data_IF_706623300263
#
_entry.id   IF_706623300263
#
_cell.length_a   1.000
_cell.length_b   1.000
_cell.length_c   1.000
_cell.angle_alpha   90.00
_cell.angle_beta   90.00
_cell.angle_gamma   90.00
#
_symmetry.space_group_name_H-M   'P 1'
#
loop_
_entity.id
_entity.type
_entity.pdbx_description
1 polymer ?
#
# COMPACT_ATOMS: atom_id res chain seq x y z
N UNK A 1 -39.46 21.81 98.28
CA UNK A 1 -40.72 23.45 97.60
C UNK A 1 -39.46 23.42 96.24
N UNK A 2 -39.46 23.13 95.44
CA UNK A 2 -39.77 22.09 94.49
C UNK A 2 -39.27 21.25 93.99
N UNK A 3 -38.51 20.02 93.17
CA UNK A 3 -37.97 19.26 93.08
C UNK A 3 -38.33 18.17 92.03
N UNK A 4 -38.08 17.72 90.85
CA UNK A 4 -37.80 16.28 89.95
C UNK A 4 -38.59 15.62 89.67
N UNK A 5 -38.34 15.13 88.49
CA UNK A 5 -37.88 13.84 87.93
C UNK A 5 -39.08 12.93 87.34
N UNK A 6 -39.30 12.84 86.17
CA UNK A 6 -39.41 11.93 85.76
C UNK A 6 -38.70 11.07 84.62
N UNK A 7 -37.85 9.77 84.54
CA UNK A 7 -37.66 8.96 83.55
C UNK A 7 -37.82 7.33 83.44
N UNK A 8 -38.02 6.73 82.47
CA UNK A 8 -37.13 5.49 82.59
C UNK A 8 -38.41 4.83 81.61
N UNK A 9 -37.75 4.03 80.13
CA UNK A 9 -37.04 3.01 79.95
C UNK A 9 -38.25 1.55 79.63
N UNK A 10 -37.74 1.37 78.53
CA UNK A 10 -38.27 0.21 78.28
C UNK A 10 -37.32 -1.10 77.51
N UNK A 11 -37.14 -2.83 77.87
CA UNK A 11 -36.63 -3.26 77.51
C UNK A 11 -36.35 -4.00 76.16
N UNK A 12 -34.69 -4.34 75.48
CA UNK A 12 -35.10 -5.12 74.33
C UNK A 12 -33.93 -5.95 74.57
N UNK A 13 -33.89 -7.48 74.03
CA UNK A 13 -32.80 -8.66 74.27
C UNK A 13 -31.72 -9.14 73.50
N UNK A 14 -31.04 -9.57 73.86
CA UNK A 14 -29.88 -10.53 73.85
C UNK A 14 -29.81 -10.88 72.52
N UNK A 15 -28.55 -11.14 71.46
CA UNK A 15 -27.79 -12.29 71.40
C UNK A 15 -26.66 -12.39 70.48
N UNK A 16 -25.56 -12.58 71.29
CA UNK A 16 -24.30 -12.95 70.94
C UNK A 16 -23.66 -13.08 69.44
N UNK A 17 -22.44 -12.96 69.29
CA UNK A 17 -21.20 -12.42 68.38
C UNK A 17 -20.64 -13.88 67.66
N UNK A 18 -20.56 -13.42 66.76
CA UNK A 18 -19.45 -14.34 65.63
C UNK A 18 -19.40 -13.77 64.44
N UNK A 19 -18.18 -12.82 64.58
CA UNK A 19 -16.80 -12.62 63.31
C UNK A 19 -16.63 -13.05 62.20
N UNK A 20 -16.46 -12.15 61.66
CA UNK A 20 -14.87 -12.72 60.25
C UNK A 20 -15.00 -13.75 59.49
N UNK A 21 -16.02 -13.15 58.64
CA UNK A 21 -15.68 -13.80 56.95
C UNK A 21 -16.18 -13.40 55.45
N UNK A 22 -16.02 -11.65 55.73
CA UNK A 22 -16.55 -11.53 54.27
C UNK A 22 -15.82 -10.47 53.95
N UNK A 23 -14.15 -10.67 53.97
CA UNK A 23 -13.20 -9.89 53.38
C UNK A 23 -12.61 -10.67 51.92
N UNK A 24 -12.56 -11.99 51.78
CA UNK A 24 -11.58 -12.72 51.03
C UNK A 24 -12.39 -13.03 50.00
N UNK A 25 -13.63 -13.26 50.12
CA UNK A 25 -14.06 -13.56 48.70
C UNK A 25 -14.21 -12.63 47.70
N UNK A 26 -14.44 -11.26 48.07
CA UNK A 26 -14.21 -10.45 46.96
C UNK A 26 -12.87 -10.12 45.96
N UNK A 27 -11.93 -11.03 46.25
CA UNK A 27 -10.57 -10.94 45.59
C UNK A 27 -10.16 -12.31 44.48
N UNK A 28 -11.30 -12.77 44.36
CA UNK A 28 -11.06 -14.05 43.33
C UNK A 28 -11.65 -14.27 41.74
N UNK A 29 -12.33 -12.41 41.85
CA UNK A 29 -13.43 -12.42 40.04
C UNK A 29 -12.42 -11.35 39.10
N UNK A 30 -11.45 -11.01 39.15
CA UNK A 30 -10.39 -10.66 38.09
C UNK A 30 -9.92 -11.87 37.58
N UNK A 31 -10.71 -12.63 37.36
CA UNK A 31 -10.40 -13.35 36.02
C UNK A 31 -9.32 -12.42 34.90
N UNK A 32 -8.00 -12.30 35.26
CA UNK A 32 -6.99 -11.63 33.91
C UNK A 32 -7.54 -12.35 33.08
N UNK A 33 -8.22 -11.85 31.75
CA UNK A 33 -7.99 -12.70 30.66
C UNK A 33 -7.00 -11.88 30.13
N UNK A 34 -5.69 -11.84 30.24
CA UNK A 34 -4.63 -12.52 29.48
C UNK A 34 -5.02 -12.40 27.94
N UNK A 35 -5.57 -11.77 27.57
CA UNK A 35 -5.39 -11.45 25.96
C UNK A 35 -3.87 -11.13 25.90
N UNK A 36 -3.36 -12.54 25.81
CA UNK A 36 -2.33 -12.81 24.62
C UNK A 36 -2.32 -12.12 23.21
N UNK A 37 -2.09 -10.98 23.30
CA UNK A 37 -1.84 -10.47 22.13
C UNK A 37 -1.30 -11.19 21.10
N UNK A 38 -2.43 -12.34 20.55
CA UNK A 38 -1.67 -13.19 18.93
C UNK A 38 -0.95 -12.05 18.41
N UNK A 39 0.69 -12.44 18.01
CA UNK A 39 1.46 -11.79 17.37
C UNK A 39 0.58 -11.30 16.01
N UNK A 40 0.12 -10.02 15.97
CA UNK A 40 -0.53 -9.46 14.55
C UNK A 40 -0.02 -10.47 13.67
N UNK A 41 -1.04 -11.44 12.84
CA UNK A 41 -0.68 -12.36 11.75
C UNK A 41 0.10 -11.79 10.58
N UNK A 42 1.08 -11.60 10.24
CA UNK A 42 1.37 -10.90 9.18
C UNK A 42 0.49 -11.14 7.90
N UNK A 43 -0.34 -10.28 7.62
CA UNK A 43 -0.95 -10.22 6.59
C UNK A 43 -0.40 -10.20 5.61
N UNK A 44 -0.53 -10.78 4.32
CA UNK A 44 0.01 -10.34 3.28
C UNK A 44 -1.36 -9.87 2.51
N UNK A 45 -0.97 -8.52 1.72
CA UNK A 45 -1.86 -7.48 1.09
C UNK A 45 -1.09 -7.44 -0.33
N UNK A 46 -1.71 -6.91 -1.22
CA UNK A 46 -1.67 -7.01 -2.81
C UNK A 46 -2.90 -5.81 -3.30
N UNK A 47 -1.99 -4.65 -3.59
CA UNK A 47 -3.24 -3.30 -4.41
C UNK A 47 -2.64 -3.29 -5.48
N UNK A 48 -3.32 -3.31 -6.67
CA UNK A 48 -3.10 -2.43 -8.11
C UNK A 48 -3.95 -1.75 -8.63
N UNK A 49 -3.04 -1.32 -9.86
CA UNK A 49 -3.69 -0.01 -10.35
C UNK A 49 -3.09 0.21 -11.70
N UNK A 50 -4.42 0.74 -12.60
CA UNK A 50 -3.78 1.01 -14.28
C UNK A 50 -3.74 2.33 -14.61
N UNK A 51 -2.59 3.21 -15.06
CA UNK A 51 -2.73 4.62 -15.72
C UNK A 51 -2.35 4.83 -16.55
N UNK A 52 -3.07 5.18 -17.19
CA UNK A 52 -2.79 5.58 -18.74
C UNK A 52 -1.67 6.89 -19.04
N UNK A 53 -0.93 6.15 -19.92
CA UNK A 53 0.07 6.88 -20.36
C UNK A 53 0.33 7.07 -21.78
N UNK A 54 -0.89 6.90 -22.82
CA UNK A 54 -1.01 7.31 -24.29
C UNK A 54 -0.66 8.79 -24.10
N UNK A 55 0.14 9.28 -24.88
CA UNK A 55 0.65 10.16 -25.61
C UNK A 55 -0.33 11.19 -26.82
N UNK A 56 -0.56 12.24 -26.71
CA UNK A 56 -0.66 12.97 -27.72
C UNK A 56 -0.69 12.42 -29.49
N UNK A 57 -1.73 12.54 -29.94
CA UNK A 57 -1.54 12.32 -31.64
C UNK A 57 -0.01 12.86 -32.07
N UNK A 58 0.72 12.75 -33.12
CA UNK A 58 1.41 13.57 -33.44
C UNK A 58 2.97 13.10 -33.61
N UNK A 59 2.93 12.20 -32.13
CA UNK A 59 4.71 11.53 -31.29
C UNK A 59 4.71 10.56 -32.34
N UNK A 60 6.08 10.18 -32.45
CA UNK A 60 6.86 9.72 -32.87
C UNK A 60 6.57 8.75 -32.96
N UNK A 61 6.15 7.28 -33.27
CA UNK A 61 5.96 5.87 -32.70
C UNK A 61 7.42 5.45 -33.06
N UNK A 62 8.23 5.11 -31.82
CA UNK A 62 9.49 4.43 -32.15
C UNK A 62 9.61 2.70 -31.84
N UNK A 63 10.40 2.44 -31.89
CA UNK A 63 10.87 0.73 -32.33
C UNK A 63 11.54 0.24 -34.02
N UNK A 64 10.87 0.83 -34.52
CA UNK A 64 11.31 0.79 -36.14
C UNK A 64 12.77 1.37 -35.90
N UNK A 65 12.87 1.56 -37.62
CA UNK A 65 14.47 2.22 -37.96
C UNK A 65 14.08 3.40 -38.64
N UNK A 66 12.62 3.85 -38.76
CA UNK A 66 12.18 5.12 -39.41
C UNK A 66 10.83 5.31 -38.99
N UNK A 67 10.85 6.20 -37.52
CA UNK A 67 9.79 7.14 -36.97
C UNK A 67 8.97 7.50 -37.95
N UNK A 68 7.83 7.62 -37.41
CA UNK A 68 6.51 7.94 -38.03
C UNK A 68 5.84 8.56 -37.01
N UNK A 69 5.46 10.14 -37.17
CA UNK A 69 4.50 10.13 -36.26
C UNK A 69 2.68 9.71 -35.82
N UNK A 70 2.03 9.46 -35.20
CA UNK A 70 1.02 8.89 -34.55
C UNK A 70 -0.37 9.67 -34.94
N UNK A 71 -0.74 8.65 -36.01
CA UNK A 71 -2.21 9.72 -36.55
C UNK A 71 -3.28 8.90 -35.72
N UNK A 72 -3.06 7.67 -35.28
CA UNK A 72 -4.24 6.70 -34.60
C UNK A 72 -4.04 6.34 -32.97
N UNK A 73 -4.95 6.27 -31.91
CA UNK A 73 -4.59 5.04 -31.52
C UNK A 73 -5.21 3.99 -31.11
N UNK A 74 -4.84 2.62 -31.61
CA UNK A 74 -5.03 1.57 -31.70
C UNK A 74 -5.64 1.00 -30.16
N UNK A 75 -4.97 1.22 -29.25
CA UNK A 75 -5.02 0.62 -27.68
C UNK A 75 -4.26 1.66 -27.15
N UNK A 76 -4.87 1.95 -26.27
CA UNK A 76 -4.28 3.09 -24.47
C UNK A 76 -3.10 1.94 -24.12
N UNK A 77 -1.96 2.76 -23.92
CA UNK A 77 -1.18 2.79 -23.55
C UNK A 77 -1.01 2.82 -21.75
N UNK A 78 -0.31 1.83 -20.92
CA UNK A 78 -0.85 1.93 -19.47
C UNK A 78 0.92 1.68 -18.67
N UNK A 79 0.96 2.50 -17.75
CA UNK A 79 1.71 2.25 -16.33
C UNK A 79 0.99 0.88 -15.50
N UNK A 80 1.24 -0.42 -15.64
CA UNK A 80 0.70 -1.44 -14.69
C UNK A 80 0.99 -1.62 -13.57
N UNK A 81 0.95 -0.85 -12.78
CA UNK A 81 1.23 -1.22 -10.97
C UNK A 81 0.71 -2.58 -10.05
N UNK A 82 1.74 -3.09 -9.30
CA UNK A 82 1.50 -4.00 -8.36
C UNK A 82 2.54 -3.42 -6.88
N UNK A 83 1.84 -3.32 -6.14
CA UNK A 83 1.86 -2.90 -4.41
C UNK A 83 2.24 -4.53 -4.32
N UNK A 84 2.82 -5.15 -3.26
CA UNK A 84 2.88 -6.29 -2.49
C UNK A 84 3.54 -5.82 -0.98
N UNK A 85 2.75 -6.33 0.46
CA UNK A 85 2.74 -5.71 1.37
C UNK A 85 3.12 -7.08 1.91
N UNK A 86 3.32 -7.17 2.84
CA UNK A 86 4.01 -8.58 3.89
C UNK A 86 3.91 -8.03 5.10
N UNK A 87 3.17 -6.98 5.56
CA UNK A 87 3.08 -6.65 6.74
C UNK A 87 4.07 -5.47 7.35
N UNK A 88 5.05 -6.01 7.11
CA UNK A 88 6.33 -5.28 7.20
C UNK A 88 7.35 -4.38 6.46
N UNK A 89 7.14 -4.49 4.81
CA UNK A 89 8.10 -4.01 3.97
C UNK A 89 6.78 -4.46 2.78
N UNK A 90 7.00 -3.10 2.24
CA UNK A 90 5.95 -3.13 0.81
C UNK A 90 7.11 -2.96 -0.22
N UNK A 91 6.58 -3.36 -1.50
CA UNK A 91 7.28 -3.25 -2.60
C UNK A 91 6.35 -2.94 -3.55
N UNK A 92 6.98 -2.33 -4.79
CA UNK A 92 6.32 -1.78 -6.20
C UNK A 92 6.61 -2.51 -7.29
N UNK A 93 6.42 -2.59 -8.12
CA UNK A 93 6.12 -3.47 -9.58
C UNK A 93 5.70 -2.80 -10.86
N UNK A 94 6.45 -1.71 -11.70
CA UNK A 94 5.64 -1.63 -12.30
C UNK A 94 5.75 -1.80 -13.87
N UNK A 95 4.64 -2.55 -14.76
CA UNK A 95 5.34 -2.41 -16.09
C UNK A 95 4.63 -1.24 -16.99
N UNK A 96 5.75 -0.62 -18.06
CA UNK A 96 5.30 0.53 -18.93
C UNK A 96 5.12 0.02 -20.52
N UNK A 97 4.32 0.13 -20.71
CA UNK A 97 3.99 -0.21 -22.37
C UNK A 97 4.99 0.95 -23.06
N UNK A 98 6.28 0.59 -23.39
CA UNK A 98 7.05 2.10 -24.29
C UNK A 98 7.87 0.85 -24.75
N UNK A 99 8.90 1.38 -25.69
CA UNK A 99 10.11 0.64 -25.66
C UNK A 99 11.30 0.25 -24.79
N UNK A 100 11.60 1.50 -23.89
CA UNK A 100 12.70 1.66 -22.94
C UNK A 100 12.40 3.00 -22.85
N UNK A 101 12.92 3.17 -21.30
CA UNK A 101 12.40 4.38 -20.54
C UNK A 101 14.20 4.73 -19.91
N UNK A 102 14.53 5.73 -20.32
CA UNK A 102 15.59 5.88 -19.74
C UNK A 102 15.77 6.63 -18.28
N UNK A 103 17.09 6.18 -17.64
CA UNK A 103 17.51 6.23 -15.99
C UNK A 103 16.68 7.27 -15.55
N UNK A 104 17.28 8.48 -16.34
CA UNK A 104 16.84 10.10 -15.66
C UNK A 104 15.10 10.29 -15.26
N UNK A 105 14.22 9.63 -15.83
CA UNK A 105 12.83 9.66 -15.80
C UNK A 105 12.55 8.48 -15.17
N UNK A 106 13.08 7.15 -14.92
CA UNK A 106 12.93 6.41 -14.17
C UNK A 106 13.46 6.91 -12.80
N UNK A 107 13.84 7.45 -12.34
CA UNK A 107 14.52 8.31 -10.88
C UNK A 107 13.93 9.22 -10.67
N UNK A 108 13.65 9.95 -11.42
CA UNK A 108 11.91 10.89 -11.29
C UNK A 108 10.84 10.43 -10.74
N UNK A 109 10.45 9.21 -11.52
CA UNK A 109 9.37 8.37 -10.98
C UNK A 109 9.02 7.88 -10.29
N UNK A 110 10.68 7.32 -9.28
CA UNK A 110 10.39 6.96 -8.22
C UNK A 110 10.44 7.76 -7.41
N UNK A 111 11.45 9.16 -7.37
CA UNK A 111 11.63 10.28 -6.34
C UNK A 111 9.96 10.87 -6.13
N UNK A 112 9.14 11.10 -7.02
CA UNK A 112 7.45 11.28 -6.89
C UNK A 112 7.16 10.23 -6.13
N UNK A 113 6.82 8.98 -6.77
CA UNK A 113 6.45 7.64 -5.82
C UNK A 113 6.73 7.52 -4.42
N UNK A 114 7.89 7.67 -3.80
CA UNK A 114 8.75 8.06 -3.07
C UNK A 114 8.12 8.81 -1.91
N UNK A 115 7.77 9.66 -2.73
CA UNK A 115 7.41 10.88 -1.74
C UNK A 115 5.71 11.12 -1.65
N UNK A 116 4.70 10.18 -2.58
CA UNK A 116 3.70 10.56 -2.43
C UNK A 116 3.22 9.30 -1.58
N UNK A 117 3.72 8.23 -1.86
CA UNK A 117 3.11 6.52 -1.07
C UNK A 117 4.20 6.27 0.35
N UNK A 118 4.92 6.99 0.54
CA UNK A 118 5.57 6.63 1.27
C UNK A 118 7.06 5.29 1.31
N UNK A 119 6.66 4.51 -0.30
CA UNK A 119 7.07 4.02 -0.79
C UNK A 119 9.18 3.93 -1.03
N UNK A 120 9.72 3.54 -0.18
CA UNK A 120 11.63 3.37 -0.42
C UNK A 120 11.89 3.31 -1.93
N UNK A 121 12.64 4.47 -2.49
CA UNK A 121 12.64 4.13 -4.06
C UNK A 121 13.38 3.10 -4.73
N UNK A 122 14.52 2.39 -3.54
CA UNK A 122 14.99 1.27 -4.17
C UNK A 122 14.13 0.10 -3.47
N UNK A 123 12.85 -0.08 -3.16
CA UNK A 123 11.83 -1.01 -3.06
C UNK A 123 11.00 -0.70 -4.46
N UNK A 124 10.69 -0.07 -5.36
CA UNK A 124 10.54 0.39 -7.02
C UNK A 124 11.03 -0.16 -7.73
N UNK A 125 10.50 -1.83 -8.40
CA UNK A 125 10.97 -1.52 -9.98
C UNK A 125 9.76 -1.39 -11.03
N UNK A 126 10.48 -0.81 -11.97
CA UNK A 126 9.86 -0.43 -12.98
C UNK A 126 10.79 -0.98 -14.32
N UNK A 127 9.75 -1.87 -15.50
CA UNK A 127 10.51 -2.35 -16.26
C UNK A 127 9.43 -2.04 -17.65
N UNK A 128 9.91 -1.79 -19.10
CA UNK A 128 9.22 -1.73 -20.29
C UNK A 128 9.13 -3.01 -20.62
N UNK A 129 7.69 -2.92 -21.32
CA UNK A 129 7.39 -4.17 -22.32
C UNK A 129 8.10 -4.25 -23.78
N UNK A 130 8.43 -3.38 -23.67
CA UNK A 130 9.79 -3.65 -25.16
C UNK A 130 8.87 -3.02 -26.38
N UNK A 131 8.07 -2.75 -25.92
CA UNK A 131 6.66 -2.44 -27.39
C UNK A 131 7.00 -1.56 -28.67
N UNK A 132 7.25 -1.93 -29.44
CA UNK A 132 7.94 -0.94 -30.55
C UNK A 132 6.75 -0.11 -31.45
N UNK A 133 5.64 0.17 -30.71
CA UNK A 133 4.53 1.00 -31.27
C UNK A 133 3.85 1.74 -29.95
N UNK A 134 4.69 2.50 -29.56
CA UNK A 134 4.63 3.50 -28.25
C UNK A 134 6.10 5.05 -28.71
N UNK A 135 5.76 6.01 -28.24
CA UNK A 135 6.06 6.95 -27.99
C UNK A 135 7.74 6.96 -27.66
N UNK A 136 8.72 7.67 -27.81
CA UNK A 136 9.92 7.85 -27.32
C UNK A 136 9.66 8.18 -26.00
N UNK A 137 10.09 7.53 -24.55
CA UNK A 137 10.80 7.88 -23.57
C UNK A 137 12.01 8.41 -23.07
N UNK A 138 12.52 8.15 -24.20
CA UNK A 138 14.13 8.32 -24.27
C UNK A 138 14.51 10.03 -24.69
N UNK A 139 13.81 10.64 -24.94
CA UNK A 139 14.02 12.09 -25.20
C UNK A 139 14.49 12.10 -26.84
N UNK A 140 14.85 13.52 -26.94
CA UNK A 140 15.48 13.76 -28.46
C UNK A 140 16.81 13.00 -28.87
N UNK A 141 17.71 13.15 -27.36
CA UNK A 141 19.20 12.71 -27.06
C UNK A 141 19.28 11.34 -25.88
N UNK A 142 19.34 10.02 -26.63
CA UNK A 142 18.81 8.87 -25.88
C UNK A 142 20.22 8.67 -24.92
N UNK A 143 21.50 9.80 -25.40
CA UNK A 143 22.75 9.40 -24.67
C UNK A 143 22.53 10.81 -23.61
N UNK A 144 21.92 11.63 -23.76
CA UNK A 144 21.80 12.89 -22.57
C UNK A 144 21.13 11.91 -21.47
N UNK A 145 21.43 12.18 -20.14
CA UNK A 145 20.79 11.45 -19.01
C UNK A 145 20.68 13.15 -18.69
N UNK A 146 21.81 14.14 -18.60
CA UNK A 146 21.19 15.44 -17.99
C UNK A 146 20.62 16.20 -18.55
N UNK A 147 20.17 15.99 -19.72
CA UNK A 147 18.92 16.89 -20.40
C UNK A 147 17.62 17.37 -19.24
N UNK A 148 16.87 18.39 -19.40
CA UNK A 148 15.52 18.46 -18.46
C UNK A 148 14.93 17.59 -19.16
N UNK A 149 14.01 16.78 -18.86
CA UNK A 149 12.80 15.94 -18.75
C UNK A 149 11.83 16.58 -20.02
N UNK A 150 11.57 15.96 -21.20
CA UNK A 150 10.48 16.77 -21.83
C UNK A 150 9.28 16.33 -21.25
N UNK A 151 8.41 16.41 -22.12
CA UNK A 151 6.83 16.86 -21.56
C UNK A 151 6.05 15.01 -21.36
N UNK A 152 6.78 14.55 -22.53
CA UNK A 152 5.83 13.11 -22.17
C UNK A 152 6.66 12.29 -21.55
N UNK A 153 8.42 12.58 -21.04
CA UNK A 153 8.49 11.81 -20.12
C UNK A 153 8.49 12.32 -18.55
N UNK A 154 7.94 13.26 -18.71
CA UNK A 154 7.52 14.28 -17.41
C UNK A 154 5.81 13.62 -16.89
N UNK A 155 5.02 13.86 -18.11
CA UNK A 155 3.75 13.07 -17.68
C UNK A 155 4.08 11.15 -17.51
N UNK A 156 4.74 10.32 -18.32
CA UNK A 156 5.19 9.02 -18.04
C UNK A 156 5.59 9.28 -16.60
N UNK A 157 6.72 10.21 -15.85
CA UNK A 157 6.69 9.55 -14.72
C UNK A 157 6.21 10.03 -13.31
N UNK A 158 4.82 11.23 -13.91
CA UNK A 158 3.84 11.63 -12.81
C UNK A 158 2.91 10.31 -12.52
N UNK A 159 2.88 9.31 -14.25
CA UNK A 159 1.69 8.71 -14.09
C UNK A 159 1.96 7.28 -13.47
N UNK A 160 3.33 7.25 -13.83
CA UNK A 160 4.03 5.90 -13.27
C UNK A 160 3.80 5.85 -11.15
N UNK A 161 4.12 7.42 -11.04
CA UNK A 161 3.84 7.25 -9.56
C UNK A 161 2.24 7.57 -8.74
N UNK A 162 1.40 8.67 -9.58
CA UNK A 162 -0.01 8.13 -9.25
C UNK A 162 -0.28 6.79 -9.41
N UNK A 163 0.04 6.13 -10.45
CA UNK A 163 -0.77 4.05 -10.32
C UNK A 163 -0.12 3.92 -8.97
N UNK A 164 1.30 4.12 -9.07
CA UNK A 164 1.53 3.50 -8.04
C UNK A 164 0.90 3.95 -6.73
N UNK A 165 1.01 5.36 -6.44
CA UNK A 165 0.03 5.67 -5.14
C UNK A 165 -1.53 5.10 -4.87
N UNK A 166 -2.02 4.94 -6.25
CA UNK A 166 -3.48 4.04 -6.71
C UNK A 166 -3.61 2.72 -6.21
N UNK A 167 -2.21 1.90 -6.52
CA UNK A 167 -1.82 0.44 -5.45
C UNK A 167 -1.92 0.68 -4.49
N UNK A 168 -1.06 1.48 -3.63
CA UNK A 168 -1.27 1.37 -1.95
C UNK A 168 -2.68 1.77 -1.82
N UNK A 169 -3.12 2.38 -2.41
CA UNK A 169 -4.72 2.82 -1.71
C UNK A 169 -5.42 1.92 -1.97
N UNK A 170 -5.07 0.83 -3.27
CA UNK A 170 -5.85 -0.31 -3.22
C UNK A 170 -5.38 -1.53 -2.53
N UNK A 171 -4.73 -1.57 -1.30
CA UNK A 171 -4.36 -2.78 -0.90
C UNK A 171 -5.58 -3.51 0.02
N UNK A 172 -5.66 -4.36 -0.66
CA UNK A 172 -6.57 -5.71 0.28
C UNK A 172 -5.51 -6.90 0.78
N UNK A 173 -6.32 -7.45 1.49
CA UNK A 173 -5.81 -8.85 1.73
C UNK A 173 -5.83 -10.21 0.52
N UNK A 174 -4.42 -10.58 0.70
CA UNK A 174 -4.30 -11.60 -0.86
C UNK A 174 -3.56 -12.67 -0.21
N UNK A 175 -3.37 -13.51 -1.26
CA UNK A 175 -2.48 -14.72 -1.67
C UNK A 175 -1.65 -14.65 -2.83
N UNK A 176 0.01 -15.10 -2.75
CA UNK A 176 0.35 -15.17 -3.60
C UNK A 176 0.73 -16.62 -4.05
N UNK A 177 0.68 -16.69 -5.43
CA UNK A 177 1.30 -18.61 -6.05
C UNK A 177 1.87 -18.02 -7.34
N UNK A 178 2.79 -18.80 -7.87
CA UNK A 178 3.46 -18.95 -9.15
C UNK A 178 3.27 -20.69 -10.23
N UNK A 179 3.12 -20.31 -11.43
CA UNK A 179 3.07 -21.44 -12.03
C UNK A 179 4.26 -21.11 -13.47
N UNK A 180 4.24 -22.26 -14.00
CA UNK A 180 5.39 -21.91 -15.27
C UNK A 180 4.96 -23.06 -16.13
N UNK A 181 5.29 -23.43 -17.67
CA UNK A 181 4.40 -23.93 -18.76
C UNK A 181 5.53 -23.83 -19.80
N UNK A 182 5.75 -25.20 -20.47
CA UNK A 182 6.17 -24.77 -22.11
C UNK A 182 5.23 -25.26 -22.70
N UNK A 183 5.55 -24.31 -23.84
CA UNK A 183 4.41 -24.81 -24.78
C UNK A 183 5.11 -26.57 -25.23
N UNK A 184 3.83 -26.85 -25.38
CA UNK A 184 3.91 -28.54 -25.79
C UNK A 184 4.34 -28.53 -27.94
N UNK A 185 5.68 -28.74 -27.80
CA UNK A 185 5.69 -29.15 -29.41
C UNK A 185 4.67 -29.68 -29.72
N UNK A 186 3.81 -29.45 -30.65
CA UNK A 186 2.83 -30.52 -31.83
C UNK A 186 4.07 -31.63 -32.52
N UNK A 187 4.09 -32.87 -32.15
CA UNK A 187 4.43 -33.72 -33.23
C UNK A 187 3.75 -34.29 -33.98
#
# INVERSE_FOLDING_TARGET
MISRIACSYSHARRRRRVATSAAVLLLLLVSTTATGQEPSARRFRAGAATSNITPPLGELIVGGWSPTPATHIHDELFARCLVLDDGQSRIAMVLVDNVGVLRNVLDHAKRLASTRSGLPAERILVASTHTHSASTARGTNPYDETAPLDDYQTFLAGRIADGIQRAVNNLAPAQIGWGYDFPRTAE
#
